data_IF_430466660086
#
_entry.id   IF_430466660086
#
_cell.length_a   1.000
_cell.length_b   1.000
_cell.length_c   1.000
_cell.angle_alpha   90.00
_cell.angle_beta   90.00
_cell.angle_gamma   90.00
#
_symmetry.space_group_name_H-M   'P 1'
#
loop_
_entity.id
_entity.type
_entity.pdbx_description
1 polymer ?
#
# COMPACT_ATOMS: atom_id res chain seq x y z
N UNK A 1 5.80 1.24 11.24
CA UNK A 1 7.46 1.39 11.72
C UNK A 1 8.25 0.45 9.95
N UNK A 2 8.58 0.77 9.12
CA UNK A 2 9.19 0.88 8.06
C UNK A 2 9.91 -0.40 8.07
N UNK A 3 9.42 -1.58 6.37
CA UNK A 3 10.68 -2.75 6.70
C UNK A 3 11.20 -2.09 4.99
N UNK A 4 12.44 -2.62 5.41
CA UNK A 4 13.58 -2.12 4.27
C UNK A 4 13.21 -2.77 2.72
N UNK A 5 13.50 -2.22 1.76
CA UNK A 5 13.35 -3.21 0.93
C UNK A 5 14.52 -4.13 0.07
N UNK A 6 15.23 -4.64 0.74
CA UNK A 6 16.01 -5.89 0.96
C UNK A 6 15.52 -7.19 1.69
N UNK A 7 14.41 -6.53 2.50
CA UNK A 7 13.79 -7.42 3.04
C UNK A 7 12.13 -8.16 2.27
N UNK A 8 11.84 -6.89 1.20
CA UNK A 8 10.61 -7.32 0.82
C UNK A 8 11.32 -7.81 -0.57
N UNK A 9 12.32 -7.55 -1.29
CA UNK A 9 12.92 -8.27 -2.86
C UNK A 9 13.70 -9.43 -2.28
N UNK A 10 13.60 -9.87 -0.75
CA UNK A 10 14.92 -11.29 -0.31
C UNK A 10 16.11 -11.30 -1.00
N UNK A 11 17.49 -9.51 -0.77
CA UNK A 11 18.23 -9.16 -1.80
C UNK A 11 19.15 -9.22 -0.50
N UNK A 12 20.19 -8.32 -0.95
CA UNK A 12 21.26 -7.54 -0.21
C UNK A 12 21.45 -7.86 1.54
N UNK A 13 21.10 -6.91 2.38
CA UNK A 13 21.40 -7.20 3.44
C UNK A 13 20.07 -7.44 4.48
N UNK A 14 19.14 -8.18 3.82
CA UNK A 14 17.93 -7.95 4.58
C UNK A 14 18.31 -9.28 6.26
N UNK A 15 19.20 -10.02 6.41
CA UNK A 15 19.26 -10.24 7.72
C UNK A 15 19.55 -9.82 8.77
N UNK A 16 20.42 -8.47 8.46
CA UNK A 16 21.34 -7.60 8.98
C UNK A 16 19.65 -6.63 9.35
N UNK A 17 18.56 -6.32 8.82
CA UNK A 17 17.83 -5.43 8.63
C UNK A 17 16.73 -5.79 9.36
N UNK A 18 16.40 -7.50 9.60
CA UNK A 18 15.58 -8.35 10.21
C UNK A 18 16.34 -8.36 11.30
N UNK A 19 17.09 -8.39 11.82
CA UNK A 19 18.43 -8.45 13.12
C UNK A 19 17.76 -7.15 13.74
N UNK A 20 18.06 -5.64 13.30
CA UNK A 20 17.73 -4.14 13.47
C UNK A 20 16.71 -4.14 13.74
N UNK A 21 15.27 -4.75 12.61
CA UNK A 21 14.11 -4.46 13.52
C UNK A 21 13.68 -5.36 14.39
N UNK A 22 14.25 -6.23 14.88
CA UNK A 22 13.74 -7.24 16.14
C UNK A 22 14.33 -6.38 17.22
N UNK A 23 15.43 -6.02 16.97
CA UNK A 23 15.81 -5.04 17.88
C UNK A 23 15.27 -3.89 18.59
N UNK A 24 14.50 -2.96 17.50
CA UNK A 24 13.97 -2.21 17.40
C UNK A 24 12.56 -2.61 18.32
N UNK A 25 11.98 -3.50 17.60
CA UNK A 25 10.62 -3.91 19.16
C UNK A 25 11.28 -4.21 20.18
N UNK A 26 11.88 -5.10 20.05
CA UNK A 26 12.68 -4.92 22.35
C UNK A 26 12.87 -3.58 22.63
N UNK A 27 13.40 -2.75 21.90
CA UNK A 27 13.92 -1.25 22.42
C UNK A 27 12.30 -0.45 23.02
N UNK A 28 11.28 -0.52 21.85
CA UNK A 28 10.27 -0.55 21.64
C UNK A 28 9.36 -0.74 23.15
N UNK A 29 9.54 -2.13 23.28
CA UNK A 29 8.46 -3.44 24.82
C UNK A 29 9.53 -2.49 25.71
N UNK A 30 10.52 -2.63 25.88
CA UNK A 30 11.61 -1.74 27.38
C UNK A 30 10.80 -0.52 27.23
N UNK A 31 10.06 0.56 26.64
CA UNK A 31 10.03 1.63 26.78
C UNK A 31 8.18 1.64 26.99
N UNK A 32 7.83 0.39 27.00
CA UNK A 32 6.43 0.52 27.27
C UNK A 32 5.38 0.82 26.25
N UNK A 33 6.38 0.88 24.37
CA UNK A 33 5.29 0.85 23.78
C UNK A 33 5.18 -0.89 23.09
N UNK A 34 3.63 -0.98 23.07
CA UNK A 34 3.34 -2.28 22.54
C UNK A 34 2.43 -2.70 21.14
N UNK A 35 2.43 -1.83 20.78
CA UNK A 35 1.47 -2.00 18.92
C UNK A 35 2.36 -1.41 18.35
N UNK A 36 2.76 -1.98 17.13
CA UNK A 36 2.89 -1.11 16.03
C UNK A 36 3.11 -1.65 14.84
N UNK A 37 2.50 -0.43 14.11
CA UNK A 37 2.07 -0.32 12.47
C UNK A 37 3.27 -0.62 11.80
N UNK A 38 2.66 -1.43 10.51
CA UNK A 38 3.23 -1.81 9.36
C UNK A 38 3.13 -1.83 8.36
N UNK A 39 3.44 -1.77 7.05
CA UNK A 39 3.01 -2.79 5.86
C UNK A 39 3.98 -3.75 5.33
N UNK A 40 3.67 -3.76 3.96
CA UNK A 40 4.16 -5.25 3.07
C UNK A 40 4.39 -4.38 1.70
N UNK A 41 3.93 -3.15 1.58
CA UNK A 41 3.52 -2.53 -0.11
C UNK A 41 4.81 -2.82 -0.61
N UNK A 42 5.34 -2.88 -1.32
CA UNK A 42 6.54 -2.70 -2.82
C UNK A 42 7.03 -1.71 -3.25
N UNK A 43 8.04 -1.03 -3.36
CA UNK A 43 8.30 0.52 -4.10
C UNK A 43 7.60 1.54 -3.21
N UNK A 44 6.70 1.05 -3.74
CA UNK A 44 5.24 2.66 -3.26
C UNK A 44 4.53 2.26 -2.08
N UNK A 45 4.55 3.24 -0.90
CA UNK A 45 3.70 3.24 0.09
C UNK A 45 2.00 3.46 -0.42
N UNK A 46 1.31 3.93 0.36
CA UNK A 46 0.04 4.58 0.00
C UNK A 46 0.06 5.97 -1.33
N UNK A 47 -0.73 5.32 -2.08
CA UNK A 47 -0.66 6.18 -3.64
C UNK A 47 -1.67 6.72 -3.71
N UNK A 48 -1.72 8.10 -4.58
CA UNK A 48 -2.54 9.24 -4.74
C UNK A 48 -2.11 9.98 -6.14
N UNK A 49 -2.74 10.21 -6.65
CA UNK A 49 -2.73 11.14 -8.35
C UNK A 49 -2.75 12.73 -7.37
N UNK A 50 -3.72 13.12 -7.36
CA UNK A 50 -4.32 14.41 -6.64
C UNK A 50 -4.00 14.59 -5.37
N UNK A 51 -3.62 15.65 -4.51
CA UNK A 51 -3.61 15.73 -3.50
C UNK A 51 -4.37 17.50 -2.75
N UNK A 52 -4.74 17.92 -3.51
CA UNK A 52 -5.95 19.11 -3.43
C UNK A 52 -6.67 18.86 -4.51
N UNK A 53 -7.21 18.03 -4.58
CA UNK A 53 -8.89 17.92 -5.06
C UNK A 53 -9.92 18.50 -4.57
N UNK A 54 -10.20 19.75 -5.18
CA UNK A 54 -11.71 20.29 -4.56
C UNK A 54 -12.84 19.59 -4.55
N UNK A 55 -13.81 19.65 -3.53
CA UNK A 55 -14.43 18.96 -3.16
C UNK A 55 -15.41 20.12 -3.23
N UNK A 56 -17.02 19.90 -3.79
CA UNK A 56 -18.30 20.73 -3.79
C UNK A 56 -18.47 21.81 -2.48
N UNK A 57 -18.13 21.52 -1.25
CA UNK A 57 -17.76 22.28 -0.21
C UNK A 57 -16.69 23.44 0.03
N UNK A 58 -15.62 22.80 -1.31
CA UNK A 58 -15.02 23.97 -1.36
C UNK A 58 -13.50 23.41 -0.48
N UNK A 59 -13.58 22.38 0.40
CA UNK A 59 -12.26 21.90 0.86
C UNK A 59 -11.88 20.69 -0.35
N UNK A 60 -10.65 20.46 0.28
CA UNK A 60 -9.79 20.00 0.18
C UNK A 60 -9.65 18.52 0.36
N UNK A 61 -9.61 17.51 -0.62
CA UNK A 61 -9.20 15.99 -0.63
C UNK A 61 -8.35 15.11 -0.86
N UNK A 62 -7.55 14.19 -0.68
CA UNK A 62 -6.98 13.22 -1.62
C UNK A 62 -7.73 12.52 -2.90
N UNK A 63 -7.32 12.17 -3.71
CA UNK A 63 -7.78 11.33 -4.87
C UNK A 63 -6.99 10.54 -5.88
N UNK A 64 -7.26 9.03 -5.96
CA UNK A 64 -6.70 8.42 -6.96
C UNK A 64 -7.53 8.21 -8.21
N UNK A 65 -6.99 9.00 -8.82
CA UNK A 65 -7.77 9.26 -10.86
C UNK A 65 -7.17 8.39 -11.16
N UNK A 66 -7.96 7.08 -11.50
CA UNK A 66 -7.66 5.62 -12.36
C UNK A 66 -6.69 6.27 -13.74
N UNK A 67 -7.66 7.74 -14.37
CA UNK A 67 -7.24 8.14 -16.17
C UNK A 67 -5.67 8.68 -15.72
N UNK A 68 -5.84 9.47 -14.61
CA UNK A 68 -4.31 10.05 -14.49
C UNK A 68 -3.22 8.96 -14.23
N UNK A 69 -3.84 8.41 -13.39
CA UNK A 69 -2.69 6.85 -12.76
C UNK A 69 -2.29 6.27 -14.04
N UNK A 70 -3.35 5.66 -15.28
CA UNK A 70 -3.16 5.34 -16.13
C UNK A 70 -1.63 5.89 -17.16
N UNK A 71 -2.45 7.77 -17.36
CA UNK A 71 -1.33 8.49 -18.16
C UNK A 71 -0.15 8.33 -17.69
N UNK A 72 0.30 8.54 -16.84
CA UNK A 72 1.38 8.49 -15.72
C UNK A 72 2.01 7.09 -16.10
N UNK A 73 1.75 5.87 -15.68
CA UNK A 73 2.10 4.99 -16.30
C UNK A 73 2.49 4.32 -18.03
N UNK A 74 1.45 4.94 -18.34
CA UNK A 74 1.91 4.59 -20.20
C UNK A 74 2.46 5.54 -20.95
N UNK A 75 2.49 6.81 -20.58
CA UNK A 75 3.08 8.30 -20.98
C UNK A 75 4.31 8.62 -20.49
N UNK A 76 3.90 8.96 -18.71
CA UNK A 76 5.40 9.19 -18.33
C UNK A 76 6.58 8.10 -17.95
N UNK A 77 6.33 7.58 -17.06
CA UNK A 77 6.95 5.99 -16.76
C UNK A 77 7.31 5.24 -17.94
N UNK A 78 6.22 5.13 -18.94
CA UNK A 78 6.42 4.60 -19.95
C UNK A 78 6.75 3.18 -19.71
N UNK A 79 6.05 2.63 -18.92
CA UNK A 79 6.44 0.73 -18.35
C UNK A 79 6.24 0.28 -19.44
N UNK A 80 6.64 -0.83 -19.59
CA UNK A 80 6.33 -2.23 -20.61
C UNK A 80 5.58 -2.68 -20.37
N UNK A 81 4.23 -2.93 -21.58
CA UNK A 81 3.45 -4.01 -21.14
C UNK A 81 1.95 -3.49 -20.20
N UNK A 82 2.47 -2.00 -19.60
CA UNK A 82 1.76 -1.44 -18.40
C UNK A 82 0.15 -1.56 -19.26
N UNK A 83 -0.19 -1.65 -20.48
CA UNK A 83 -1.50 -1.74 -21.09
C UNK A 83 -2.41 -2.58 -20.92
N UNK A 84 -1.74 -3.83 -20.13
CA UNK A 84 -2.87 -5.08 -19.85
C UNK A 84 -3.67 -4.32 -18.37
N UNK A 85 -2.84 -3.92 -17.73
CA UNK A 85 -4.00 -3.34 -16.54
C UNK A 85 -5.16 -2.60 -16.73
N UNK A 86 -4.93 -2.15 -18.06
CA UNK A 86 -6.38 -1.22 -18.04
C UNK A 86 -7.26 -2.14 -18.88
N UNK A 87 -8.23 -1.52 -19.71
CA UNK A 87 -9.38 -1.46 -20.38
C UNK A 87 -9.24 -0.56 -21.71
N UNK A 88 -9.41 -0.87 -22.95
CA UNK A 88 -9.34 -0.13 -23.92
C UNK A 88 -9.66 1.26 -23.63
N UNK A 89 -11.15 1.80 -23.32
CA UNK A 89 -11.48 2.78 -22.72
C UNK A 89 -11.12 3.16 -21.96
N UNK A 90 -10.52 3.11 -20.90
CA UNK A 90 -9.29 3.88 -20.08
C UNK A 90 -7.67 3.89 -20.75
N UNK A 91 -7.64 3.40 -21.45
CA UNK A 91 -6.01 3.85 -22.57
C UNK A 91 -6.43 4.33 -23.77
N UNK A 92 -7.73 4.72 -23.76
CA UNK A 92 -8.24 5.66 -24.64
C UNK A 92 -7.84 7.25 -23.95
N UNK A 93 -8.74 7.32 -22.74
CA UNK A 93 -9.08 8.15 -21.88
C UNK A 93 -7.65 8.45 -21.61
N UNK A 94 -6.75 7.93 -21.32
CA UNK A 94 -5.45 8.29 -20.39
C UNK A 94 -4.79 9.17 -21.77
N UNK A 95 -4.51 8.66 -22.88
CA UNK A 95 -3.89 9.16 -23.82
C UNK A 95 -4.33 10.52 -24.53
N UNK A 96 -5.88 10.84 -23.83
CA UNK A 96 -6.89 12.21 -23.84
C UNK A 96 -5.92 13.16 -23.32
N UNK A 97 -6.19 12.66 -22.05
CA UNK A 97 -5.79 13.27 -20.63
C UNK A 97 -4.39 13.77 -20.78
N UNK A 98 -3.17 12.52 -21.24
CA UNK A 98 -2.09 13.50 -21.32
C UNK A 98 -1.83 14.09 -21.91
N UNK A 99 -2.17 14.23 -23.51
CA UNK A 99 -2.51 15.14 -24.44
C UNK A 99 -3.05 16.63 -23.96
N UNK A 100 -3.74 16.78 -23.13
CA UNK A 100 -4.13 17.40 -22.61
C UNK A 100 -3.18 18.75 -20.98
N UNK A 101 -2.12 17.54 -20.72
CA UNK A 101 -1.99 17.76 -19.50
C UNK A 101 -0.41 19.21 -19.93
N UNK A 102 -0.41 19.99 -18.90
CA UNK A 102 0.51 20.88 -19.21
C UNK A 102 1.84 20.41 -18.44
N UNK A 103 3.27 20.98 -18.59
CA UNK A 103 4.51 19.93 -17.89
C UNK A 103 4.29 20.35 -16.69
N UNK A 104 4.01 21.48 -15.71
CA UNK A 104 3.35 21.75 -14.61
C UNK A 104 2.75 20.00 -14.23
N UNK A 105 1.62 19.58 -14.85
CA UNK A 105 0.72 18.67 -14.50
C UNK A 105 1.51 17.37 -14.37
N UNK A 106 2.31 17.47 -15.34
CA UNK A 106 2.92 16.28 -15.93
C UNK A 106 3.52 16.02 -14.67
N UNK A 107 4.60 17.25 -14.11
CA UNK A 107 5.98 17.05 -13.39
C UNK A 107 4.96 16.68 -11.73
N UNK A 108 4.03 17.33 -11.77
CA UNK A 108 3.21 17.76 -10.44
C UNK A 108 2.75 15.82 -10.35
N UNK A 109 1.80 15.50 -11.40
CA UNK A 109 1.49 13.96 -10.93
C UNK A 109 2.77 13.27 -10.81
N UNK A 110 3.98 12.97 -11.76
CA UNK A 110 4.89 12.76 -11.44
C UNK A 110 5.22 12.63 -9.79
N UNK A 111 5.55 13.75 -9.52
CA UNK A 111 5.74 14.03 -7.57
C UNK A 111 4.91 13.35 -6.47
N UNK A 112 3.62 13.63 -7.04
CA UNK A 112 1.98 12.57 -6.30
C UNK A 112 2.23 11.35 -6.14
N UNK A 113 2.90 10.90 -7.67
CA UNK A 113 3.36 9.42 -7.38
C UNK A 113 4.54 8.73 -6.50
N UNK A 114 5.28 9.23 -6.74
CA UNK A 114 6.99 8.71 -6.66
C UNK A 114 7.44 9.44 -5.34
N UNK A 115 7.14 10.50 -4.62
CA UNK A 115 7.76 11.20 -3.66
C UNK A 115 7.79 10.84 -2.56
N UNK A 116 6.55 9.82 -2.23
CA UNK A 116 6.34 9.61 -0.84
C UNK A 116 5.22 10.53 -0.53
N UNK A 117 3.85 9.90 0.13
CA UNK A 117 3.50 10.56 0.94
C UNK A 117 3.20 10.98 2.32
N UNK A 118 2.90 11.68 3.20
CA UNK A 118 3.46 11.78 4.76
C UNK A 118 2.96 10.57 5.27
N UNK A 119 4.19 10.31 5.85
CA UNK A 119 4.14 8.49 6.82
C UNK A 119 4.72 7.67 5.60
N UNK A 120 4.96 7.83 4.37
CA UNK A 120 6.27 7.10 3.76
C UNK A 120 7.58 7.41 3.83
N UNK A 121 8.23 6.41 3.90
CA UNK A 121 9.93 6.29 4.00
C UNK A 121 10.68 6.38 3.13
N UNK A 122 10.20 5.94 1.48
CA UNK A 122 11.05 6.00 0.57
C UNK A 122 10.40 7.48 -0.48
N UNK A 123 11.08 7.89 -1.20
CA UNK A 123 10.89 8.84 -1.80
C UNK A 123 12.01 8.97 -3.60
N UNK A 124 11.59 8.88 -4.49
CA UNK A 124 12.46 8.73 -5.73
C UNK A 124 12.64 9.70 -6.78
N UNK A 125 13.42 10.16 -7.33
CA UNK A 125 13.44 10.03 -8.80
C UNK A 125 12.39 9.13 -10.07
N UNK A 126 11.82 9.63 -11.12
CA UNK A 126 11.87 9.04 -12.07
C UNK A 126 12.94 7.62 -12.14
N UNK A 127 14.06 8.08 -12.60
CA UNK A 127 15.17 6.80 -13.09
C UNK A 127 15.59 6.43 -12.03
N UNK A 128 15.36 6.97 -10.36
CA UNK A 128 15.31 5.79 -9.60
C UNK A 128 14.24 4.55 -9.36
N UNK A 129 12.92 5.30 -9.28
CA UNK A 129 11.53 4.41 -9.75
C UNK A 129 11.66 3.42 -10.79
N UNK A 130 11.90 3.73 -11.89
CA UNK A 130 12.52 3.20 -12.54
C UNK A 130 13.26 1.79 -12.57
N UNK A 131 14.37 2.01 -11.78
CA UNK A 131 15.75 0.91 -11.16
C UNK A 131 14.92 0.19 -10.57
N UNK A 132 13.78 0.56 -9.35
CA UNK A 132 13.73 0.30 -7.86
C UNK A 132 12.46 -0.95 -8.92
N UNK A 133 11.61 -0.61 -10.01
CA UNK A 133 10.51 -1.52 -10.32
C UNK A 133 11.10 -2.61 -10.91
N UNK A 134 12.42 -2.75 -11.71
CA UNK A 134 13.05 -3.85 -11.81
C UNK A 134 13.55 -4.82 -10.85
N UNK A 135 13.82 -4.60 -9.77
CA UNK A 135 13.74 -5.37 -8.65
C UNK A 135 12.36 -6.36 -8.76
N UNK A 136 11.42 -6.39 -8.94
CA UNK A 136 10.63 -7.01 -8.85
C UNK A 136 10.12 -8.19 -9.75
N UNK A 137 10.84 -7.85 -11.36
CA UNK A 137 10.16 -8.53 -12.28
C UNK A 137 10.58 -9.75 -12.37
N UNK A 138 11.23 -10.35 -11.16
CA UNK A 138 10.98 -12.01 -11.14
C UNK A 138 10.61 -12.12 -9.91
N UNK A 139 9.44 -11.18 -8.95
CA UNK A 139 9.02 -11.37 -7.95
C UNK A 139 7.42 -11.49 -8.20
N UNK A 140 6.58 -12.32 -8.15
CA UNK A 140 5.12 -12.42 -8.74
C UNK A 140 4.41 -12.25 -7.13
N UNK A 141 3.21 -12.01 -7.09
CA UNK A 141 2.45 -12.60 -5.97
C UNK A 141 2.73 -13.78 -5.03
N UNK A 142 3.54 -14.60 -5.63
CA UNK A 142 3.72 -16.17 -4.79
C UNK A 142 5.14 -15.75 -4.07
N UNK A 143 5.53 -15.19 -5.05
CA UNK A 143 7.63 -14.71 -4.30
C UNK A 143 7.74 -13.51 -3.15
N UNK A 144 6.50 -12.77 -3.33
CA UNK A 144 6.64 -11.40 -2.17
C UNK A 144 5.73 -12.47 -1.36
N UNK A 145 4.97 -13.20 -1.21
CA UNK A 145 3.81 -13.69 -0.05
C UNK A 145 5.65 -14.44 0.89
N UNK A 146 6.34 -15.43 -0.30
CA UNK A 146 7.67 -15.86 0.57
C UNK A 146 8.19 -15.57 1.50
N UNK A 147 8.67 -14.24 0.40
CA UNK A 147 9.35 -13.48 1.24
C UNK A 147 8.89 -12.62 2.48
N UNK A 148 7.79 -12.09 2.48
CA UNK A 148 6.95 -11.90 4.01
C UNK A 148 6.74 -12.96 4.92
N UNK A 149 6.87 -14.34 4.25
CA UNK A 149 6.80 -15.38 5.15
C UNK A 149 8.36 -15.14 5.72
N UNK A 150 8.83 -14.87 5.18
CA UNK A 150 10.27 -15.23 5.94
C UNK A 150 10.57 -14.00 6.93
N UNK A 151 10.06 -12.54 7.08
CA UNK A 151 9.79 -11.95 7.97
C UNK A 151 9.37 -11.98 8.65
N UNK A 152 8.55 -12.46 8.48
CA UNK A 152 6.98 -13.11 10.21
C UNK A 152 7.33 -13.89 10.66
N UNK A 153 7.93 -15.28 10.26
CA UNK A 153 8.31 -15.83 10.95
C UNK A 153 9.73 -15.63 11.67
N UNK A 154 10.49 -14.74 11.50
CA UNK A 154 11.69 -13.84 12.31
C UNK A 154 10.87 -13.09 13.23
N UNK A 155 10.25 -12.21 13.06
CA UNK A 155 9.84 -11.18 13.60
C UNK A 155 8.79 -11.27 14.35
N UNK A 156 7.83 -12.09 14.57
CA UNK A 156 6.44 -12.04 15.29
C UNK A 156 6.87 -13.34 16.44
N UNK A 157 7.78 -14.05 15.94
CA UNK A 157 8.35 -14.82 18.03
C UNK A 157 8.84 -13.56 18.87
N UNK A 158 9.70 -12.88 17.99
CA UNK A 158 10.14 -11.65 19.08
C UNK A 158 9.24 -11.12 19.57
N UNK A 159 8.19 -10.52 19.00
CA UNK A 159 7.06 -9.33 19.26
C UNK A 159 6.47 -10.26 20.62
N UNK A 160 6.22 -11.85 20.02
CA UNK A 160 5.35 -12.58 21.21
C UNK A 160 6.30 -12.30 22.15
N UNK A 161 7.41 -13.19 22.87
CA UNK A 161 8.37 -12.71 23.61
C UNK A 161 8.44 -11.26 24.49
N UNK A 162 8.60 -10.25 23.26
CA UNK A 162 8.41 -8.65 24.45
C UNK A 162 7.31 -8.43 24.60
N UNK A 163 6.28 -9.29 24.30
CA UNK A 163 4.61 -8.67 24.42
C UNK A 163 3.95 -7.44 23.55
N UNK A 164 4.49 -7.37 22.52
CA UNK A 164 4.62 -6.30 21.59
C UNK A 164 3.92 -7.22 20.36
N UNK A 165 2.60 -6.16 20.00
CA UNK A 165 1.45 -6.51 18.92
C UNK A 165 1.48 -5.92 17.85
N UNK A 166 1.71 -6.97 16.65
CA UNK A 166 2.48 -6.25 15.09
C UNK A 166 0.94 -6.24 14.45
N UNK A 167 0.61 -5.14 13.95
CA UNK A 167 -0.70 -4.78 13.42
C UNK A 167 -0.35 -4.67 12.08
N UNK A 168 -0.53 -5.46 11.26
CA UNK A 168 0.13 -5.11 9.62
C UNK A 168 -1.32 -3.97 9.29
N UNK A 169 -0.93 -3.03 8.16
CA UNK A 169 -1.53 -2.04 7.59
C UNK A 169 -1.85 -2.57 5.87
N UNK A 170 -2.87 -2.61 5.88
CA UNK A 170 -3.44 -2.98 4.20
C UNK A 170 -2.70 -2.24 3.15
N UNK A 171 -2.34 -2.97 2.22
CA UNK A 171 -2.36 -2.25 0.54
C UNK A 171 -3.50 -1.12 0.46
N UNK A 172 -2.90 0.33 -0.28
CA UNK A 172 -3.67 1.35 -0.48
C UNK A 172 -3.08 1.90 -1.66
N UNK A 173 -3.64 1.87 -2.63
CA UNK A 173 -5.38 1.15 -2.95
C UNK A 173 -4.80 -0.23 -2.87
N UNK A 174 -5.80 -1.07 -2.68
CA UNK A 174 -5.77 -2.64 -2.63
C UNK A 174 -6.25 -3.54 -3.51
N UNK A 175 -4.93 -3.56 -4.50
CA UNK A 175 -5.17 -3.96 -6.02
C UNK A 175 -3.17 -4.10 -6.66
N UNK A 176 -2.81 -4.73 -6.78
CA UNK A 176 -1.13 -4.60 -7.80
C UNK A 176 -1.95 -3.42 -9.09
N UNK A 177 -0.24 -2.63 -8.70
CA UNK A 177 -0.46 -1.33 -9.48
C UNK A 177 1.55 -1.54 -10.26
N UNK A 178 1.30 -0.59 -11.25
CA UNK A 178 2.63 -0.68 -11.58
C UNK A 178 3.19 -2.14 -11.97
N UNK A 179 2.63 -3.50 -12.25
CA UNK A 179 3.14 -4.60 -12.24
C UNK A 179 3.47 -5.49 -10.77
N UNK A 180 3.35 -4.71 -9.86
CA UNK A 180 3.84 -5.25 -8.62
C UNK A 180 2.69 -5.96 -7.71
N UNK A 181 2.86 -7.17 -7.54
CA UNK A 181 2.11 -7.82 -6.51
C UNK A 181 1.83 -6.40 -5.10
N UNK A 182 0.85 -6.63 -4.84
CA UNK A 182 0.27 -6.49 -3.52
C UNK A 182 -0.65 -7.61 -2.99
N UNK A 183 -0.29 -7.74 -1.59
CA UNK A 183 -0.56 -8.98 -0.89
C UNK A 183 -1.22 -8.99 0.52
N UNK A 184 -1.59 -7.42 1.36
CA UNK A 184 -1.96 -7.30 2.62
C UNK A 184 -3.49 -6.53 1.82
N UNK A 185 -4.47 -7.11 0.64
CA UNK A 185 -5.31 -6.23 -0.02
C UNK A 185 -6.79 -6.84 -0.20
N UNK A 186 -7.31 -8.58 0.95
CA UNK A 186 -8.21 -9.24 0.49
C UNK A 186 -8.69 -9.83 2.20
N UNK A 187 -9.40 -10.18 2.44
CA UNK A 187 -10.06 -11.46 3.23
C UNK A 187 -8.69 -12.50 3.35
N UNK A 188 -8.63 -12.98 2.03
CA UNK A 188 -7.67 -14.42 1.88
C UNK A 188 -6.43 -13.79 2.14
N UNK A 189 -6.02 -12.61 2.39
CA UNK A 189 -4.57 -12.43 2.33
C UNK A 189 -4.56 -11.96 3.82
N UNK A 190 -5.18 -11.61 4.43
CA UNK A 190 -5.65 -11.51 6.23
C UNK A 190 -5.58 -13.16 6.45
N UNK A 191 -6.17 -13.86 6.10
CA UNK A 191 -5.91 -15.49 6.10
C UNK A 191 -4.98 -15.95 6.01
N UNK A 192 -3.97 -15.74 5.05
CA UNK A 192 -2.56 -16.39 4.80
C UNK A 192 -1.92 -16.00 5.92
N UNK A 193 -2.29 -14.69 6.23
CA UNK A 193 -1.23 -14.10 7.40
C UNK A 193 -1.08 -15.07 8.57
N UNK A 194 -2.25 -15.80 9.05
CA UNK A 194 -2.71 -16.43 10.19
C UNK A 194 -2.07 -17.60 10.19
N UNK A 195 -2.01 -18.08 9.11
CA UNK A 195 -1.82 -19.61 8.20
C UNK A 195 -0.24 -19.79 8.59
N UNK A 196 0.63 -18.25 8.28
CA UNK A 196 2.13 -18.43 8.33
C UNK A 196 2.54 -18.46 9.06
N UNK A 197 1.66 -17.45 9.97
CA UNK A 197 1.95 -17.16 11.45
C UNK A 197 1.12 -17.61 12.76
N UNK A 198 0.91 -18.43 13.50
CA UNK A 198 -0.57 -18.72 14.21
C UNK A 198 -0.53 -17.37 15.29
N UNK A 199 1.05 -17.31 16.00
CA UNK A 199 0.94 -16.42 17.01
C UNK A 199 -0.30 -15.31 17.06
N UNK A 200 -0.59 -14.92 18.34
CA UNK A 200 -1.67 -14.01 18.25
C UNK A 200 -0.71 -12.48 18.17
N UNK A 201 0.23 -12.54 18.33
CA UNK A 201 1.26 -11.27 18.45
C UNK A 201 1.22 -10.80 16.47
N UNK A 202 0.41 -11.91 16.08
CA UNK A 202 0.69 -11.49 14.57
C UNK A 202 -1.18 -10.79 14.13
N UNK A 203 -1.71 -9.97 14.12
CA UNK A 203 -2.41 -9.10 13.95
C UNK A 203 -2.36 -8.13 12.88
N UNK A 204 -3.57 -7.56 12.69
CA UNK A 204 -4.18 -6.42 11.59
C UNK A 204 -4.16 -5.36 12.10
N UNK A 205 -3.57 -4.00 11.41
CA UNK A 205 -4.63 -2.75 11.59
C UNK A 205 -5.88 -2.78 10.48
N UNK A 206 -7.08 -2.70 11.02
CA UNK A 206 -8.36 -2.01 10.19
C UNK A 206 -8.48 -1.07 9.89
N UNK A 207 -7.63 -0.99 8.70
CA UNK A 207 -8.52 0.28 8.10
C UNK A 207 -9.23 0.31 6.78
N UNK A 208 -10.35 1.18 7.29
CA UNK A 208 -11.50 0.75 6.67
C UNK A 208 -11.53 1.79 5.49
N UNK A 209 -10.69 2.38 4.93
CA UNK A 209 -10.18 3.71 3.85
C UNK A 209 -9.67 2.69 2.66
N UNK A 210 -8.83 2.05 3.21
CA UNK A 210 -8.11 1.42 2.21
C UNK A 210 -8.34 0.21 1.69
N UNK A 211 -8.70 -0.66 2.85
CA UNK A 211 -9.65 -1.84 2.54
C UNK A 211 -11.58 -1.70 1.65
N UNK A 212 -11.75 -0.45 2.36
CA UNK A 212 -13.17 -0.07 1.32
C UNK A 212 -13.23 0.50 0.49
N UNK A 213 -11.83 0.64 -0.49
CA UNK A 213 -11.56 0.87 -1.70
C UNK A 213 -12.54 0.25 -2.74
N UNK A 214 -12.22 -1.00 -2.80
CA UNK A 214 -12.91 -2.24 -3.15
C UNK A 214 -13.65 -2.97 -2.60
N UNK A 215 -15.32 -2.84 -3.53
CA UNK A 215 -16.36 -3.42 -3.35
C UNK A 215 -16.50 -4.62 -2.90
N UNK A 216 -15.83 -5.83 -3.00
CA UNK A 216 -15.98 -7.00 -2.51
C UNK A 216 -15.24 -7.26 -1.61
N UNK A 217 -14.82 -6.44 -1.08
CA UNK A 217 -13.52 -6.58 0.63
C UNK A 217 -15.51 -6.02 1.36
N UNK A 218 -16.12 -7.23 1.97
CA UNK A 218 -16.95 -6.90 3.41
C UNK A 218 -16.28 -6.82 4.95
N UNK A 219 -15.75 -5.36 4.69
CA UNK A 219 -15.06 -4.76 5.91
C UNK A 219 -15.94 -5.60 7.04
N UNK A 220 -17.46 -5.61 7.41
CA UNK A 220 -18.38 -6.25 8.48
C UNK A 220 -17.05 -7.95 8.59
N UNK A 221 -17.39 -8.47 7.65
CA UNK A 221 -17.25 -9.57 7.94
C UNK A 221 -15.66 -10.00 8.45
N UNK A 222 -14.83 -9.18 7.54
CA UNK A 222 -12.84 -8.78 8.44
C UNK A 222 -13.52 -9.22 9.18
N UNK A 223 -14.34 -8.06 10.15
CA UNK A 223 -13.95 -7.29 11.54
C UNK A 223 -14.60 -8.50 11.84
N UNK A 224 -15.44 -9.54 11.78
CA UNK A 224 -16.08 -10.53 12.66
C UNK A 224 -15.07 -12.04 12.54
N UNK A 225 -14.48 -11.93 11.76
CA UNK A 225 -13.40 -12.87 11.40
C UNK A 225 -11.95 -12.92 11.98
N UNK A 226 -11.38 -11.82 11.90
CA UNK A 226 -10.06 -11.21 12.22
C UNK A 226 -10.07 -10.35 13.72
N UNK A 227 -11.79 -10.29 14.34
CA UNK A 227 -11.45 -9.16 15.41
C UNK A 227 -10.70 -9.55 16.22
N UNK A 228 -10.17 -11.14 16.95
CA UNK A 228 -9.54 -11.48 17.91
C UNK A 228 -7.94 -10.41 17.76
N UNK A 229 -7.72 -10.17 16.45
CA UNK A 229 -6.33 -10.22 15.76
C UNK A 229 -6.23 -8.59 15.18
N UNK A 230 -7.56 -8.29 15.48
CA UNK A 230 -7.44 -6.54 15.47
C UNK A 230 -6.71 -5.57 16.34
N UNK A 231 -6.11 -5.36 16.26
CA UNK A 231 -5.25 -4.63 17.46
C UNK A 231 -4.80 -2.55 17.22
N UNK A 232 -5.32 -2.40 15.57
CA UNK A 232 -5.16 -0.81 15.44
C UNK A 232 -6.47 -1.00 14.20
N UNK A 233 -7.10 0.25 14.57
CA UNK A 233 -8.57 0.85 13.41
C UNK A 233 -7.92 2.15 12.64
N UNK A 234 -7.95 2.63 11.14
CA UNK A 234 -7.97 3.46 11.00
C UNK A 234 -9.43 3.65 10.21
N UNK A 235 -10.59 4.53 11.09
CA UNK A 235 -11.70 4.84 11.03
C UNK A 235 -11.89 6.20 10.25
N UNK A 236 -11.61 5.64 8.21
CA UNK A 236 -12.07 6.97 7.52
C UNK A 236 -12.39 6.00 6.55
N UNK A 237 -13.15 6.82 5.58
CA UNK A 237 -14.13 6.77 4.00
C UNK A 237 -13.51 7.03 3.08
N UNK A 238 -13.76 6.14 1.91
CA UNK A 238 -13.44 6.79 0.17
C UNK A 238 -14.72 6.26 -0.47
N UNK A 239 -15.07 6.96 -1.50
CA UNK A 239 -16.04 7.35 -1.90
C UNK A 239 -15.37 6.70 -3.48
N UNK A 240 -15.88 5.45 -4.33
CA UNK A 240 -15.78 5.16 -5.36
C UNK A 240 -16.58 6.58 -6.29
N UNK A 241 -16.12 6.68 -7.76
CA UNK A 241 -16.75 7.05 -8.86
C UNK A 241 -16.80 6.08 -9.56
N UNK A 242 -17.47 7.38 -10.79
CA UNK A 242 -18.09 6.35 -12.06
C UNK A 242 -17.13 5.01 -12.66
N UNK A 243 -15.75 5.49 -12.93
CA UNK A 243 -14.81 4.29 -12.47
C UNK A 243 -14.91 4.28 -11.54
N UNK A 244 -14.89 3.11 -11.18
CA UNK A 244 -15.04 2.01 -9.57
C UNK A 244 -13.42 1.76 -9.43
N UNK A 245 -12.32 1.91 -9.94
CA UNK A 245 -10.31 2.24 -9.49
C UNK A 245 -10.29 3.68 -9.57
N UNK A 246 -11.64 4.69 -9.23
CA UNK A 246 -11.32 6.03 -9.19
C UNK A 246 -11.71 6.40 -7.93
N UNK A 247 -11.28 6.57 -6.58
CA UNK A 247 -11.71 7.32 -5.73
C UNK A 247 -10.89 8.49 -4.84
N UNK A 248 -11.94 8.80 -4.02
CA UNK A 248 -11.60 10.39 -3.57
C UNK A 248 -11.80 9.47 -2.43
N UNK A 249 -10.85 10.19 -1.05
CA UNK A 249 -11.14 10.57 0.72
C UNK A 249 -12.46 11.42 0.74
N UNK A 250 -13.71 10.28 1.47
CA UNK A 250 -14.64 11.14 1.26
C UNK A 250 -14.85 12.25 2.29
N UNK A 251 -15.71 13.14 1.78
CA UNK A 251 -15.82 14.67 2.78
C UNK A 251 -16.84 14.33 3.90
N UNK A 252 -16.85 14.88 5.13
CA UNK A 252 -17.99 14.36 6.02
C UNK A 252 -19.29 14.88 5.35
N UNK A 253 -20.14 13.94 5.66
CA UNK A 253 -21.88 13.84 5.27
C UNK A 253 -22.16 15.71 5.43
N UNK A 254 -22.87 15.94 4.26
CA UNK A 254 -23.70 17.45 4.72
C UNK A 254 -24.68 16.74 5.57
N UNK A 255 -24.79 17.63 7.06
CA UNK A 255 -26.02 17.21 7.74
C UNK A 255 -26.77 18.21 7.33
#
# INVERSE_FOLDING_TARGET
MPIHEDIKTHTGNYEQWIANYQQTLRNLAQCGIRTVCYNFMPVLDWTRTDLEYVLPDGSKALRFDQIEFAAFEMHILKRPGAEADYTEEEIAQAAVRFATMSDEDKARLTRNIIAGLPGAEEGYTLDQFRKHLELYKDIDKAKLRENFAVFLKAIIPVAEEVGVRMAVHPDDPPRPILGLPRIVSTIEDMQWMVDTVNSMANGFTMCTGSYGVRADNDLVDMIKQFGPRIYFTHLRSTMREDNPKTFHEAGAPER
#
